data_IF_160294126067
#
_entry.id   IF_160294126067
#
_cell.length_a   1.000
_cell.length_b   1.000
_cell.length_c   1.000
_cell.angle_alpha   90.00
_cell.angle_beta   90.00
_cell.angle_gamma   90.00
#
_symmetry.space_group_name_H-M   'P 1'
#
loop_
_entity.id
_entity.type
_entity.pdbx_description
1 polymer ?
#
# COMPACT_ATOMS: atom_id res chain seq x y z
N UNK A 1 56.58 50.74 12.55
CA UNK A 1 55.18 50.03 11.73
C UNK A 1 55.02 48.85 13.25
N UNK A 2 54.18 49.41 13.89
CA UNK A 2 53.59 48.38 15.28
C UNK A 2 52.33 47.84 14.81
N UNK A 3 52.55 46.07 14.82
CA UNK A 3 51.02 45.09 13.79
C UNK A 3 50.55 45.12 15.04
N UNK A 4 49.19 45.24 14.98
CA UNK A 4 48.36 45.31 16.44
C UNK A 4 47.80 43.98 16.63
N UNK A 5 47.36 43.76 17.36
CA UNK A 5 47.30 41.95 18.16
C UNK A 5 45.88 41.58 17.62
N UNK A 6 45.98 40.36 16.84
CA UNK A 6 44.76 40.21 15.69
C UNK A 6 43.97 39.53 17.55
N UNK A 7 42.97 39.91 17.61
CA UNK A 7 42.43 38.83 19.17
C UNK A 7 41.33 37.82 18.73
N UNK A 8 42.26 36.61 18.73
CA UNK A 8 41.54 35.40 18.72
C UNK A 8 40.33 35.66 20.22
N UNK A 9 39.11 35.56 19.33
CA UNK A 9 37.61 35.21 19.98
C UNK A 9 37.32 33.58 20.36
N UNK A 10 37.66 33.81 21.64
CA UNK A 10 37.30 32.01 22.05
C UNK A 10 36.31 32.13 22.07
N UNK A 11 35.53 30.84 21.59
CA UNK A 11 34.30 30.61 21.64
C UNK A 11 33.83 30.17 23.15
N UNK A 12 32.54 31.07 23.93
CA UNK A 12 32.19 30.64 24.81
C UNK A 12 31.56 29.01 25.14
N UNK A 13 31.64 28.16 26.11
CA UNK A 13 31.26 27.01 26.06
C UNK A 13 29.82 27.43 26.39
N UNK A 14 28.79 28.33 26.67
CA UNK A 14 27.53 28.70 26.60
C UNK A 14 27.16 29.21 25.22
N UNK A 15 28.09 29.19 24.00
CA UNK A 15 27.95 29.75 23.12
C UNK A 15 27.76 28.26 22.01
N UNK A 16 28.72 27.75 22.34
CA UNK A 16 28.62 26.27 21.93
C UNK A 16 27.27 25.53 22.26
N UNK A 17 26.94 25.21 23.50
CA UNK A 17 26.18 24.26 23.97
C UNK A 17 24.59 25.08 23.47
N UNK A 18 24.78 26.58 23.30
CA UNK A 18 23.03 27.26 22.53
C UNK A 18 23.14 26.58 21.24
N UNK A 19 24.25 26.78 20.30
CA UNK A 19 24.11 25.62 18.97
C UNK A 19 23.60 24.75 18.44
N UNK A 20 24.29 24.08 19.67
CA UNK A 20 23.84 22.23 19.82
C UNK A 20 22.20 22.31 19.81
N UNK A 21 22.05 23.25 20.84
CA UNK A 21 20.56 23.12 21.10
C UNK A 21 19.12 23.62 20.21
N UNK A 22 19.97 24.48 19.35
CA UNK A 22 19.63 24.79 17.91
C UNK A 22 19.30 23.55 17.27
N UNK A 23 20.65 23.54 16.89
CA UNK A 23 20.40 22.44 15.89
C UNK A 23 20.34 20.90 16.35
N UNK A 24 19.19 20.46 17.46
CA UNK A 24 18.65 19.62 18.22
C UNK A 24 17.71 19.95 17.73
N UNK A 25 16.97 21.05 17.92
CA UNK A 25 15.33 21.39 17.76
C UNK A 25 15.01 21.41 16.29
N UNK A 26 16.08 22.20 15.17
CA UNK A 26 16.34 22.29 13.82
C UNK A 26 16.14 21.05 13.14
N UNK A 27 16.57 19.92 13.92
CA UNK A 27 16.46 18.27 13.28
C UNK A 27 15.52 17.79 13.74
N UNK A 28 15.22 18.23 14.95
CA UNK A 28 13.74 17.38 15.22
C UNK A 28 13.11 17.70 14.64
N UNK A 29 12.76 19.26 14.15
CA UNK A 29 11.48 19.90 12.93
C UNK A 29 11.79 19.11 12.07
N UNK A 30 13.11 18.89 10.97
CA UNK A 30 12.95 18.34 9.90
C UNK A 30 12.32 17.04 9.87
N UNK A 31 12.81 15.98 10.93
CA UNK A 31 12.69 14.72 11.49
C UNK A 31 11.03 13.92 11.30
N UNK A 32 10.40 14.94 11.72
CA UNK A 32 8.65 15.13 11.52
C UNK A 32 8.41 15.48 10.65
N UNK A 33 8.83 16.06 9.96
CA UNK A 33 8.32 16.81 8.14
C UNK A 33 8.30 15.75 6.97
N UNK A 34 9.52 15.13 7.70
CA UNK A 34 10.51 13.93 6.27
C UNK A 34 8.84 12.99 6.71
N UNK A 35 8.97 12.23 7.38
CA UNK A 35 7.74 10.89 7.92
C UNK A 35 6.77 11.31 7.36
N UNK A 36 5.98 12.19 6.74
CA UNK A 36 4.64 11.64 6.05
C UNK A 36 4.47 11.69 5.05
N UNK A 37 5.56 12.53 3.95
CA UNK A 37 5.46 12.25 2.90
C UNK A 37 6.17 11.20 2.60
N UNK A 38 6.88 10.35 2.64
CA UNK A 38 7.38 8.61 3.46
C UNK A 38 6.23 8.05 3.12
N UNK A 39 5.51 8.30 4.11
CA UNK A 39 3.83 7.23 4.24
C UNK A 39 3.38 7.11 2.90
N UNK A 40 3.33 8.55 2.39
CA UNK A 40 1.77 8.95 1.47
C UNK A 40 2.83 7.63 -0.23
N UNK A 41 4.31 8.16 -0.03
CA UNK A 41 4.68 7.42 -0.86
C UNK A 41 4.84 5.59 -0.81
N UNK A 42 4.68 5.61 0.28
CA UNK A 42 4.43 3.46 0.20
C UNK A 42 3.24 3.36 0.49
N UNK A 43 2.18 3.94 0.44
CA UNK A 43 1.23 3.49 0.32
C UNK A 43 0.93 3.96 -1.16
N UNK A 44 1.08 4.38 -1.76
CA UNK A 44 1.10 4.67 -3.95
C UNK A 44 1.83 3.64 -4.01
N UNK A 45 3.18 3.25 -3.62
CA UNK A 45 3.82 2.07 -4.20
C UNK A 45 3.32 0.82 -4.48
N UNK A 46 2.19 0.66 -2.46
CA UNK A 46 1.50 -0.49 -2.51
C UNK A 46 0.14 -0.39 -3.33
N UNK A 47 -0.18 0.46 -3.74
CA UNK A 47 -1.53 0.78 -4.27
C UNK A 47 -0.78 0.34 -5.71
N UNK A 48 -0.19 0.62 -6.19
CA UNK A 48 0.96 0.16 -7.49
C UNK A 48 1.37 -1.40 -7.67
N UNK A 49 1.64 -1.39 -6.39
CA UNK A 49 1.95 -3.04 -7.01
C UNK A 49 1.21 -3.84 -6.57
N UNK A 50 -0.35 -3.88 -5.85
CA UNK A 50 -1.40 -4.50 -5.93
C UNK A 50 -2.13 -4.54 -7.37
N UNK A 51 -2.47 -3.49 -7.69
CA UNK A 51 -2.90 -3.38 -9.31
C UNK A 51 -2.20 -3.98 -10.29
N UNK A 52 -0.43 -3.91 -10.16
CA UNK A 52 0.30 -4.53 -10.85
C UNK A 52 0.22 -6.03 -10.90
N UNK A 53 -0.26 -7.01 -9.15
CA UNK A 53 -0.13 -8.13 -9.32
C UNK A 53 -1.46 -8.52 -10.01
N UNK A 54 -2.47 -8.10 -9.43
CA UNK A 54 -4.23 -8.08 -10.29
C UNK A 54 -3.85 -8.16 -11.85
N UNK A 55 -3.42 -7.10 -12.43
CA UNK A 55 -3.09 -7.39 -14.16
C UNK A 55 -1.94 -8.55 -14.26
N UNK A 56 -1.34 -9.09 -13.38
CA UNK A 56 -0.33 -9.84 -14.32
C UNK A 56 -0.89 -11.17 -13.77
N UNK A 57 -1.85 -11.54 -13.27
CA UNK A 57 -2.34 -12.66 -12.83
C UNK A 57 -3.42 -13.02 -13.53
N UNK A 58 -4.32 -11.69 -13.90
CA UNK A 58 -5.30 -11.73 -15.13
C UNK A 58 -4.91 -12.07 -16.57
N UNK A 59 -3.81 -11.77 -16.77
CA UNK A 59 -3.27 -11.92 -17.90
C UNK A 59 -2.41 -12.99 -17.77
N UNK A 60 -1.90 -13.84 -16.88
CA UNK A 60 -1.14 -14.93 -16.36
C UNK A 60 -2.97 -16.04 -17.11
N UNK A 61 -3.89 -15.84 -16.61
CA UNK A 61 -4.94 -16.68 -16.50
C UNK A 61 -5.43 -16.63 -17.50
N UNK A 62 -5.36 -15.84 -18.67
CA UNK A 62 -5.79 -15.86 -20.03
C UNK A 62 -4.27 -16.45 -20.73
N UNK A 63 -3.41 -15.86 -20.78
CA UNK A 63 -2.11 -16.96 -21.61
C UNK A 63 -2.18 -18.71 -21.29
N UNK A 64 -2.30 -19.07 -19.92
CA UNK A 64 -2.80 -20.34 -19.96
C UNK A 64 -4.03 -20.69 -20.01
N UNK A 65 -4.95 -20.07 -20.36
CA UNK A 65 -6.43 -20.42 -20.26
C UNK A 65 -6.90 -21.17 -19.21
N UNK A 66 -6.76 -20.58 -18.12
CA UNK A 66 -7.27 -21.89 -17.05
C UNK A 66 -7.43 -20.52 -15.97
N UNK A 67 -8.64 -20.85 -14.93
CA UNK A 67 -8.41 -20.32 -13.80
C UNK A 67 -7.62 -19.96 -12.93
N UNK A 68 -6.98 -18.88 -12.79
CA UNK A 68 -6.28 -18.46 -10.89
C UNK A 68 -6.78 -17.98 -9.61
N UNK A 69 -6.13 -18.17 -8.74
CA UNK A 69 -6.72 -17.18 -7.47
C UNK A 69 -5.33 -16.90 -6.99
N UNK A 70 -5.59 -15.61 -6.44
CA UNK A 70 -4.89 -14.78 -5.59
C UNK A 70 -5.76 -14.94 -4.25
N UNK A 71 -4.26 -15.67 -3.84
CA UNK A 71 -4.48 -15.29 -2.28
C UNK A 71 -4.00 -14.60 -1.19
N UNK A 72 -4.86 -14.11 -0.47
CA UNK A 72 -4.49 -12.78 0.67
C UNK A 72 -4.34 -13.75 2.28
N UNK A 73 -3.51 -14.20 2.94
CA UNK A 73 -3.60 -14.32 4.50
C UNK A 73 -3.66 -13.48 5.44
N UNK A 74 -4.57 -13.01 5.88
CA UNK A 74 -4.72 -11.46 6.68
C UNK A 74 -4.53 -11.94 8.03
N UNK A 75 -3.76 -10.74 9.00
CA UNK A 75 -3.42 -9.71 7.96
C UNK A 75 -2.03 -10.00 6.70
N UNK A 76 -1.98 -9.61 6.17
CA UNK A 76 -1.12 -9.65 4.95
C UNK A 76 -0.23 -8.43 4.36
N UNK A 77 1.11 -9.00 4.24
CA UNK A 77 2.69 -8.28 3.78
C UNK A 77 3.14 -8.99 2.27
N UNK A 78 2.21 -9.98 2.44
CA UNK A 78 2.68 -10.52 0.55
C UNK A 78 1.06 -11.11 -0.20
N UNK A 79 1.26 -10.58 -1.26
CA UNK A 79 -0.28 -11.69 -2.31
C UNK A 79 0.74 -12.97 -2.66
N UNK A 80 -0.14 -13.95 -2.98
CA UNK A 80 0.09 -15.10 -3.70
C UNK A 80 -0.78 -15.95 -4.78
N UNK A 81 -0.17 -16.07 -5.72
CA UNK A 81 -1.06 -16.76 -7.00
C UNK A 81 -1.22 -18.01 -6.82
N UNK A 82 -2.30 -18.61 -7.27
CA UNK A 82 -2.23 -20.24 -6.81
C UNK A 82 -2.89 -20.61 -8.26
N UNK A 83 -3.16 -21.80 -8.57
CA UNK A 83 -3.98 -22.70 -9.43
C UNK A 83 -5.31 -23.22 -8.45
N UNK A 84 -6.00 -23.93 -9.19
CA UNK A 84 -7.80 -24.32 -8.62
C UNK A 84 -6.86 -25.27 -7.43
N UNK A 85 -5.77 -25.91 -7.28
CA UNK A 85 -5.25 -27.06 -6.93
C UNK A 85 -4.69 -26.14 -5.32
N UNK A 86 -4.09 -25.43 -5.31
CA UNK A 86 -3.59 -24.04 -4.69
C UNK A 86 -2.50 -24.43 -4.39
N UNK A 87 -1.79 -25.10 -5.63
CA UNK A 87 -0.32 -24.97 -6.01
C UNK A 87 0.45 -23.22 -6.38
N UNK A 88 1.35 -23.11 -5.85
CA UNK A 88 1.72 -21.43 -6.57
C UNK A 88 1.75 -21.60 -7.68
N UNK A 89 1.68 -20.79 -8.64
CA UNK A 89 2.27 -20.49 -10.00
C UNK A 89 2.95 -19.53 -10.34
N UNK A 90 3.39 -18.67 -9.08
CA UNK A 90 4.32 -17.81 -8.90
C UNK A 90 4.80 -17.58 -7.68
N UNK A 91 6.13 -16.86 -7.27
CA UNK A 91 6.83 -16.29 -6.20
C UNK A 91 5.39 -15.15 -5.97
N UNK A 92 5.35 -15.32 -4.62
CA UNK A 92 4.45 -14.13 -3.87
C UNK A 92 5.26 -12.95 -4.10
N UNK A 93 4.25 -12.17 -4.90
CA UNK A 93 4.48 -10.36 -4.12
C UNK A 93 4.24 -9.70 -2.65
N UNK A 94 5.82 -9.11 -2.94
CA UNK A 94 5.89 -8.82 -1.25
C UNK A 94 5.64 -6.88 -1.08
N UNK A 95 4.93 -6.74 -0.21
CA UNK A 95 4.39 -4.85 -0.26
C UNK A 95 5.91 -4.38 0.27
N UNK A 96 5.51 -3.29 0.00
CA UNK A 96 6.45 -2.21 0.27
C UNK A 96 6.87 -2.00 2.24
N UNK A 97 8.34 -2.50 2.57
CA UNK A 97 8.41 -2.27 4.00
C UNK A 97 7.36 -1.25 4.55
N UNK A 98 6.94 -2.20 5.75
CA UNK A 98 6.07 -1.47 7.09
C UNK A 98 4.89 -1.49 6.21
N UNK A 99 4.16 -1.48 4.86
CA UNK A 99 2.54 -1.85 4.56
C UNK A 99 2.40 -3.21 4.82
N UNK A 100 0.67 -3.17 5.58
CA UNK A 100 0.11 -4.55 5.91
C UNK A 100 -1.05 -4.10 5.44
N UNK A 101 -2.15 -5.42 4.63
CA UNK A 101 -3.05 -5.36 4.14
C UNK A 101 -3.99 -5.94 5.63
N UNK A 102 -4.62 -5.52 6.19
CA UNK A 102 -5.71 -5.43 7.47
C UNK A 102 -6.96 -6.08 6.95
N UNK A 103 -7.83 -5.72 6.17
CA UNK A 103 -8.92 -6.42 5.77
C UNK A 103 -8.96 -6.71 4.27
N UNK A 104 -9.66 -7.52 3.70
CA UNK A 104 -10.41 -8.03 2.84
C UNK A 104 -11.74 -7.72 2.54
N UNK A 105 -12.30 -6.90 1.63
CA UNK A 105 -13.82 -6.92 1.12
C UNK A 105 -14.20 -7.44 -0.39
N UNK A 106 -14.34 -8.63 -0.50
CA UNK A 106 -15.30 -9.50 -1.64
C UNK A 106 -16.71 -9.19 -2.05
N UNK A 107 -17.01 -8.47 -2.58
CA UNK A 107 -18.67 -8.69 -2.82
C UNK A 107 -19.00 -7.98 -1.37
N UNK A 108 -20.35 -8.79 -0.56
CA UNK A 108 -21.04 -8.61 0.60
C UNK A 108 -20.00 -9.53 1.60
N UNK A 109 -18.90 -10.08 1.70
CA UNK A 109 -18.00 -10.51 2.38
C UNK A 109 -16.83 -9.54 2.99
N UNK A 110 -16.46 -9.61 4.43
CA UNK A 110 -15.67 -8.93 4.56
C UNK A 110 -14.21 -9.75 5.87
N UNK A 111 -13.13 -10.09 5.40
CA UNK A 111 -12.61 -10.55 6.20
C UNK A 111 -11.38 -9.54 6.48
N UNK A 112 -11.05 -10.06 8.02
CA UNK A 112 -9.62 -9.68 8.28
C UNK A 112 -8.86 -10.17 8.91
N UNK A 113 -8.89 -11.67 9.00
CA UNK A 113 -8.19 -12.76 10.60
C UNK A 113 -7.97 -13.40 9.39
N UNK A 114 -8.13 -14.19 8.18
CA UNK A 114 -8.63 -15.67 7.46
C UNK A 114 -7.59 -15.75 6.30
N UNK A 115 -7.54 -16.72 5.66
CA UNK A 115 -6.68 -16.79 4.10
C UNK A 115 -8.24 -16.31 3.08
N UNK A 116 -8.17 -15.46 2.37
CA UNK A 116 -9.03 -15.31 1.35
C UNK A 116 -8.56 -15.37 -0.24
N UNK A 117 -9.25 -16.25 -0.87
CA UNK A 117 -8.79 -16.55 -2.39
C UNK A 117 -9.61 -15.54 -3.10
N UNK A 118 -9.57 -14.81 -3.92
CA UNK A 118 -9.93 -13.89 -4.96
C UNK A 118 -9.96 -14.67 -6.01
N UNK A 119 -11.21 -15.75 -6.89
CA UNK A 119 -11.39 -16.16 -7.93
C UNK A 119 -10.75 -15.00 -9.09
N UNK A 120 -10.12 -15.84 -10.36
CA UNK A 120 -9.66 -14.86 -11.52
C UNK A 120 -10.11 -15.95 -12.72
N UNK A 121 -11.05 -15.65 -13.81
CA UNK A 121 -11.59 -16.86 -14.15
C UNK A 121 -10.59 -16.89 -15.72
N UNK A 122 -10.56 -17.80 -16.51
CA UNK A 122 -9.84 -17.76 -17.19
C UNK A 122 -9.49 -17.24 -18.44
N UNK A 123 -10.54 -15.97 -18.55
CA UNK A 123 -11.11 -14.86 -19.05
C UNK A 123 -10.58 -13.90 -18.77
N UNK A 124 -9.70 -13.67 -17.30
CA UNK A 124 -9.22 -12.53 -17.00
C UNK A 124 -9.88 -11.80 -15.76
N UNK A 125 -11.20 -12.01 -15.63
CA UNK A 125 -12.14 -11.24 -14.67
C UNK A 125 -12.09 -12.29 -13.36
N UNK A 126 -11.88 -11.10 -12.67
CA UNK A 126 -12.05 -10.98 -10.73
C UNK A 126 -13.51 -10.73 -10.62
N UNK A 127 -13.99 -10.44 -9.62
CA UNK A 127 -15.20 -9.78 -8.99
C UNK A 127 -14.18 -8.72 -8.47
N UNK A 128 -15.17 -7.65 -8.00
CA UNK A 128 -15.09 -6.44 -7.35
C UNK A 128 -14.43 -6.40 -5.99
N UNK A 129 -13.16 -5.84 -6.08
CA UNK A 129 -12.52 -6.29 -4.69
C UNK A 129 -12.54 -4.94 -3.90
N UNK A 130 -12.22 -4.95 -2.64
CA UNK A 130 -11.34 -3.58 -1.88
C UNK A 130 -10.35 -4.47 -1.04
N UNK A 131 -9.47 -3.90 -0.55
CA UNK A 131 -7.97 -3.94 0.47
C UNK A 131 -7.83 -2.52 1.05
N UNK A 132 -8.10 -3.12 2.30
CA UNK A 132 -7.32 -2.05 3.60
C UNK A 132 -5.91 -2.41 4.08
N UNK A 133 -5.35 -1.05 3.38
CA UNK A 133 -3.97 -1.00 3.38
C UNK A 133 -3.39 -0.26 4.30
N UNK A 134 -2.59 -0.13 5.15
CA UNK A 134 -1.66 0.18 6.28
C UNK A 134 -0.13 0.80 5.83
N UNK A 135 0.37 1.93 6.37
CA UNK A 135 1.18 2.08 6.37
C UNK A 135 2.17 3.07 7.43
N UNK A 136 2.69 3.02 8.98
CA UNK A 136 3.07 3.63 9.63
C UNK A 136 1.88 4.57 10.45
N UNK A 137 0.59 4.11 10.14
CA UNK A 137 -0.46 4.68 11.34
C UNK A 137 -1.44 5.35 9.91
N UNK A 138 -1.53 5.22 9.01
CA UNK A 138 -1.93 5.78 7.83
C UNK A 138 -2.98 4.57 7.02
N UNK A 139 -3.53 4.72 6.72
CA UNK A 139 -4.95 3.67 6.15
C UNK A 139 -5.92 4.20 5.04
N UNK A 140 -5.79 3.40 4.08
CA UNK A 140 -6.10 3.47 2.54
C UNK A 140 -7.18 2.41 2.29
N UNK A 141 -7.95 2.94 1.88
CA UNK A 141 -8.60 1.36 0.78
C UNK A 141 -8.30 1.75 -1.04
N UNK A 142 -8.50 0.50 -1.56
CA UNK A 142 -7.97 0.35 -2.41
C UNK A 142 -8.91 -0.67 -3.23
N UNK A 143 -9.87 0.12 -3.99
CA UNK A 143 -10.85 -0.65 -4.76
C UNK A 143 -10.33 -1.05 -5.94
N UNK A 144 -10.40 -2.64 -6.59
CA UNK A 144 -9.92 -3.19 -7.80
C UNK A 144 -11.44 -3.74 -8.27
N UNK A 145 -11.60 -2.75 -9.64
CA UNK A 145 -12.54 -2.82 -10.55
C UNK A 145 -12.60 -4.45 -11.16
N UNK A 146 -13.49 -5.86 -10.93
CA UNK A 146 -13.56 -6.77 -11.23
C UNK A 146 -13.45 -6.39 -12.92
N UNK A 147 -14.02 -6.03 -13.96
CA UNK A 147 -14.10 -6.39 -15.25
C UNK A 147 -12.62 -5.57 -15.53
N UNK A 148 -12.86 -4.46 -15.26
CA UNK A 148 -11.64 -3.85 -16.36
C UNK A 148 -9.88 -3.81 -15.21
N UNK A 149 -10.06 -4.10 -13.66
CA UNK A 149 -9.02 -3.87 -13.30
C UNK A 149 -8.09 -2.81 -12.87
N UNK A 150 -8.91 -1.81 -13.13
CA UNK A 150 -8.74 -0.12 -12.29
C UNK A 150 -8.41 -0.34 -11.28
N UNK A 151 -7.90 0.30 -10.35
CA UNK A 151 -7.63 0.91 -9.59
C UNK A 151 -7.62 2.30 -8.93
N UNK A 152 -8.63 2.15 -7.79
CA UNK A 152 -8.89 3.46 -7.48
C UNK A 152 -8.67 3.48 -5.52
N UNK A 153 -8.63 4.74 -5.60
CA UNK A 153 -8.48 4.99 -3.67
C UNK A 153 -9.26 5.74 -3.92
N UNK A 154 -9.80 5.22 -2.44
CA UNK A 154 -10.80 5.44 -0.90
C UNK A 154 -10.91 5.47 0.33
N UNK A 155 -11.31 6.92 0.50
CA UNK A 155 -10.81 7.09 2.23
C UNK A 155 -12.07 6.35 3.42
N UNK A 156 -13.19 6.17 2.79
CA UNK A 156 -14.32 5.85 3.68
C UNK A 156 -14.93 4.45 3.18
N UNK A 157 -15.11 2.99 3.97
CA UNK A 157 -15.41 2.09 4.08
C UNK A 157 -16.66 2.28 3.34
N UNK A 158 -17.57 3.08 3.88
CA UNK A 158 -18.83 3.69 3.17
C UNK A 158 -18.83 3.84 1.62
N UNK A 159 -17.77 4.41 1.03
CA UNK A 159 -17.75 4.91 -0.25
C UNK A 159 -17.13 3.50 -0.71
N UNK A 160 -16.31 2.47 0.04
CA UNK A 160 -16.40 1.19 -0.53
C UNK A 160 -17.35 0.79 -1.10
N UNK A 161 -18.19 0.43 0.26
CA UNK A 161 -19.59 -0.42 0.03
C UNK A 161 -20.24 0.13 -1.55
N UNK A 162 -20.54 1.68 -1.27
CA UNK A 162 -21.52 1.92 -2.82
C UNK A 162 -20.66 1.75 -4.25
N UNK A 163 -19.55 1.61 -4.23
CA UNK A 163 -18.79 1.37 -4.98
C UNK A 163 -18.95 -0.10 -5.67
N UNK A 164 -18.78 -0.78 -4.82
CA UNK A 164 -18.95 -2.34 -4.78
C UNK A 164 -20.63 -2.54 -5.30
N UNK A 165 -21.46 -2.28 -4.73
CA UNK A 165 -22.77 -2.74 -5.29
C UNK A 165 -23.08 -1.88 -6.47
N UNK A 166 -22.94 -0.73 -6.61
CA UNK A 166 -23.25 -0.08 -8.15
C UNK A 166 -22.05 -1.19 -8.79
N UNK A 167 -21.19 -1.75 -8.51
CA UNK A 167 -20.75 -2.57 -9.68
C UNK A 167 -21.94 -3.71 -9.98
N UNK A 168 -21.63 -4.73 -8.80
CA UNK A 168 -22.75 -5.67 -8.84
C UNK A 168 -23.78 -5.30 -9.55
N UNK A 169 -24.79 -4.04 -9.29
CA UNK A 169 -25.95 -3.75 -10.13
C UNK A 169 -26.01 -3.98 -11.48
N UNK A 170 -24.84 -2.83 -12.08
CA UNK A 170 -24.27 -3.22 -13.53
C UNK A 170 -24.03 -4.06 -13.73
N UNK A 171 -23.62 -5.64 -13.23
CA UNK A 171 -23.02 -6.88 -13.85
C UNK A 171 -24.56 -7.64 -13.82
N UNK A 172 -25.67 -7.50 -13.11
CA UNK A 172 -26.76 -8.08 -13.00
C UNK A 172 -28.05 -7.67 -14.43
N UNK A 173 -27.81 -6.46 -14.63
CA UNK A 173 -28.58 -5.78 -15.68
C UNK A 173 -28.51 -6.01 -17.07
N UNK A 174 -27.53 -6.87 -16.93
CA UNK A 174 -26.60 -7.80 -18.60
C UNK A 174 -27.34 -8.97 -18.50
#
# INVERSE_FOLDING_TARGET
>A
MQAAPSSKRAFSLIELTAVILILAIVAAAVALRVQTPMRHARLGDATGAIGQFDRMTRRAAREQDRPLRMVVALPAWRLSRTDERGRATSPPMVLPSGTIIEQLLVRDQSAASAEVAISCSRLGLTPTYAMLVSSGGERRWIVVAGLTGEVVEVKSEQEVHEIIEATAARHNAR
#
